data_IF_845628302140
#
_entry.id   IF_845628302140
#
_cell.length_a   1.000
_cell.length_b   1.000
_cell.length_c   1.000
_cell.angle_alpha   90.00
_cell.angle_beta   90.00
_cell.angle_gamma   90.00
#
_symmetry.space_group_name_H-M   'P 1'
#
loop_
_entity.id
_entity.type
_entity.pdbx_description
1 polymer ?
#
# COMPACT_ATOMS: atom_id res chain seq x y z
N UNK A 1 2.95 -8.67 4.72
CA UNK A 1 3.93 -8.03 5.35
C UNK A 1 4.51 -6.95 5.37
N UNK A 2 4.34 -5.74 6.05
CA UNK A 2 5.15 -4.76 5.61
C UNK A 2 6.75 -4.65 5.91
N UNK A 3 7.36 -4.28 4.81
CA UNK A 3 8.94 -4.21 4.31
C UNK A 3 9.16 -3.17 4.21
N UNK A 4 8.55 -1.64 3.84
CA UNK A 4 9.06 -0.10 3.75
C UNK A 4 7.66 0.54 4.65
N UNK A 5 8.46 1.39 5.54
CA UNK A 5 7.60 2.30 6.25
C UNK A 5 7.62 4.12 5.87
N UNK A 6 6.69 4.75 5.33
CA UNK A 6 6.61 6.26 4.74
C UNK A 6 5.28 6.87 6.26
N UNK A 7 4.89 7.62 5.51
CA UNK A 7 4.25 8.56 5.76
C UNK A 7 4.52 8.82 7.58
N UNK A 8 3.23 8.85 8.25
CA UNK A 8 3.69 8.91 10.28
C UNK A 8 4.26 8.05 10.51
N UNK A 9 5.04 6.71 9.93
CA UNK A 9 5.31 5.49 10.75
C UNK A 9 6.69 6.00 10.61
N UNK A 10 6.99 6.92 9.13
CA UNK A 10 8.43 6.79 9.19
C UNK A 10 9.18 8.41 8.84
N UNK A 11 10.27 8.59 9.60
CA UNK A 11 10.78 9.84 9.31
C UNK A 11 11.22 10.14 8.10
N UNK A 12 10.58 9.90 6.78
CA UNK A 12 11.67 10.10 5.76
C UNK A 12 10.50 10.90 4.43
N UNK A 13 11.32 10.79 3.25
CA UNK A 13 10.17 11.47 2.56
C UNK A 13 8.66 10.84 1.66
N UNK A 14 8.59 9.28 1.80
CA UNK A 14 7.55 8.70 1.85
C UNK A 14 6.23 9.33 2.31
N UNK A 15 5.31 8.98 1.22
CA UNK A 15 4.09 9.71 1.85
C UNK A 15 3.13 8.79 1.77
N UNK A 16 2.89 7.59 1.16
CA UNK A 16 2.48 6.37 1.55
C UNK A 16 2.96 5.51 2.32
N UNK A 17 2.09 5.16 3.86
CA UNK A 17 2.79 4.78 5.10
C UNK A 17 3.23 3.51 5.19
N UNK A 18 2.73 2.00 3.89
CA UNK A 18 3.19 1.32 4.17
C UNK A 18 2.93 0.56 3.14
N UNK A 19 4.28 -0.08 2.85
CA UNK A 19 4.47 -0.96 1.47
C UNK A 19 4.85 -2.18 1.96
N UNK A 20 3.78 -3.10 1.30
CA UNK A 20 3.94 -4.41 2.09
C UNK A 20 3.87 -5.78 0.74
N UNK A 21 4.18 -6.70 1.13
CA UNK A 21 4.41 -7.53 0.25
C UNK A 21 3.19 -8.63 0.44
N UNK A 22 2.48 -8.99 -0.56
CA UNK A 22 1.86 -10.57 -0.82
C UNK A 22 2.04 -11.95 -1.03
N UNK A 23 2.98 -13.05 -0.07
CA UNK A 23 3.11 -13.98 -0.92
C UNK A 23 2.38 -15.07 -1.99
N UNK A 24 1.58 -14.58 -2.73
CA UNK A 24 0.58 -15.66 -3.49
C UNK A 24 0.72 -16.85 -3.58
N UNK A 25 2.32 -17.20 -4.36
CA UNK A 25 2.57 -18.43 -4.59
C UNK A 25 2.42 -19.31 -3.12
N UNK A 26 2.75 -19.11 -2.00
CA UNK A 26 2.55 -19.94 -0.69
C UNK A 26 1.72 -20.84 -0.34
N UNK A 27 2.14 -22.06 -0.17
CA UNK A 27 1.36 -23.51 -0.01
C UNK A 27 0.63 -23.59 1.40
N UNK A 28 1.36 -22.60 2.65
CA UNK A 28 1.63 -22.47 3.53
C UNK A 28 2.10 -21.32 4.47
N UNK A 29 1.47 -21.16 5.81
CA UNK A 29 2.35 -20.05 6.30
C UNK A 29 3.62 -20.01 6.51
N UNK A 30 4.28 -21.10 6.83
CA UNK A 30 5.75 -21.19 6.67
C UNK A 30 6.21 -21.20 5.44
N UNK A 31 5.97 -21.16 4.05
CA UNK A 31 6.65 -20.95 3.17
C UNK A 31 6.13 -19.61 2.63
N UNK A 32 5.22 -18.67 3.15
CA UNK A 32 4.32 -17.51 3.11
C UNK A 32 5.78 -16.60 3.56
N UNK A 33 6.20 -17.13 4.90
CA UNK A 33 6.86 -16.34 5.62
C UNK A 33 8.72 -16.48 5.51
N UNK A 34 8.81 -17.96 4.57
CA UNK A 34 9.98 -18.09 4.14
C UNK A 34 10.28 -17.29 2.49
N UNK A 35 9.41 -17.02 2.08
CA UNK A 35 8.80 -15.95 0.90
C UNK A 35 9.61 -14.41 1.44
N UNK A 36 8.41 -14.04 2.53
CA UNK A 36 8.74 -12.64 2.84
C UNK A 36 10.18 -12.71 3.50
N UNK A 37 11.31 -13.69 4.25
CA UNK A 37 12.36 -13.34 4.71
C UNK A 37 13.60 -13.00 3.50
N UNK A 38 12.80 -13.87 2.46
CA UNK A 38 13.90 -14.07 1.31
C UNK A 38 13.29 -12.29 0.82
N UNK A 39 12.89 -12.01 0.87
CA UNK A 39 12.37 -10.71 -0.12
C UNK A 39 13.17 -9.60 0.89
N UNK A 40 13.07 -9.48 1.92
CA UNK A 40 13.36 -8.49 2.99
C UNK A 40 15.05 -8.45 2.84
N UNK A 41 15.42 -9.50 3.08
CA UNK A 41 16.75 -9.93 3.28
C UNK A 41 17.57 -9.48 1.61
N UNK A 42 17.38 -9.50 0.68
CA UNK A 42 17.12 -8.98 -0.85
C UNK A 42 17.12 -7.45 -0.84
N UNK A 43 16.27 -7.04 0.17
CA UNK A 43 15.34 -5.60 -0.41
C UNK A 43 16.92 -4.84 1.30
N UNK A 44 16.93 -5.01 2.39
CA UNK A 44 18.22 -4.85 3.11
C UNK A 44 19.69 -4.76 2.02
N UNK A 45 19.90 -5.62 1.60
CA UNK A 45 20.86 -6.07 0.86
C UNK A 45 21.23 -4.29 -0.51
N UNK A 46 19.61 -4.21 -0.94
CA UNK A 46 19.64 -3.46 -2.19
C UNK A 46 20.17 -1.65 -1.45
N UNK A 47 19.21 -1.56 -0.48
CA UNK A 47 18.73 -0.11 0.57
C UNK A 47 20.40 -0.01 1.24
N UNK A 48 21.17 -0.96 1.57
CA UNK A 48 22.62 -0.87 2.34
C UNK A 48 23.64 -0.58 0.87
N UNK A 49 23.99 -0.86 -0.43
CA UNK A 49 24.56 -1.13 -2.01
C UNK A 49 24.23 0.25 -2.15
N UNK A 50 22.92 0.66 -1.99
CA UNK A 50 22.76 2.51 -2.61
C UNK A 50 23.27 3.45 -1.21
N UNK A 51 23.77 3.22 0.04
CA UNK A 51 24.14 3.87 0.75
C UNK A 51 23.14 4.32 1.82
N UNK A 52 21.95 3.74 1.82
CA UNK A 52 20.54 4.12 2.82
C UNK A 52 20.80 3.18 3.68
N UNK A 53 20.22 4.01 4.92
CA UNK A 53 19.71 3.27 5.96
C UNK A 53 19.22 2.04 6.09
N UNK A 54 19.05 0.76 6.83
CA UNK A 54 18.39 0.07 7.02
C UNK A 54 17.35 0.13 8.62
N UNK A 55 17.22 1.28 9.16
CA UNK A 55 16.53 1.43 10.37
C UNK A 55 15.25 1.29 10.03
N UNK A 56 14.26 0.72 11.02
CA UNK A 56 13.41 0.36 10.73
C UNK A 56 12.05 1.27 11.27
N UNK A 57 11.11 1.64 10.84
CA UNK A 57 9.76 2.35 10.91
C UNK A 57 8.91 1.87 12.57
N UNK A 58 8.01 2.39 12.83
CA UNK A 58 6.83 2.11 13.60
C UNK A 58 6.74 0.75 13.47
N UNK A 59 5.80 -0.14 12.21
CA UNK A 59 5.41 -0.95 12.46
C UNK A 59 6.25 -2.41 11.25
N UNK A 60 7.73 -2.39 11.28
CA UNK A 60 8.78 -2.92 11.50
C UNK A 60 9.65 -3.23 10.05
N UNK A 61 8.78 -2.05 8.84
CA UNK A 61 9.48 -2.14 7.59
C UNK A 61 10.51 -0.73 7.56
N UNK A 62 11.68 -1.21 7.10
CA UNK A 62 12.41 -0.35 6.57
C UNK A 62 12.17 0.86 6.49
N UNK A 63 13.02 1.82 7.10
CA UNK A 63 12.95 3.49 6.82
C UNK A 63 13.84 3.83 6.15
N UNK A 64 14.43 3.61 4.51
CA UNK A 64 15.41 4.41 3.95
C UNK A 64 14.79 6.12 3.66
N UNK A 65 15.94 6.84 3.76
CA UNK A 65 15.48 8.37 3.16
C UNK A 65 15.59 8.61 1.91
N UNK A 66 14.42 7.88 1.63
CA UNK A 66 13.62 8.29 0.08
C UNK A 66 12.70 8.93 -0.39
N UNK A 67 12.80 9.64 -1.39
CA UNK A 67 11.44 10.98 -1.23
C UNK A 67 10.71 10.80 -2.46
N UNK A 68 10.41 9.48 -2.76
CA UNK A 68 9.59 9.26 -4.13
C UNK A 68 9.02 7.62 -3.28
N UNK A 69 7.16 7.39 -3.59
CA UNK A 69 6.59 6.28 -3.42
C UNK A 69 7.20 5.59 -4.92
N UNK A 70 7.40 5.83 -5.61
CA UNK A 70 8.21 5.15 -6.61
C UNK A 70 9.45 4.40 -6.81
N UNK A 71 10.27 5.06 -6.04
CA UNK A 71 11.62 4.61 -5.52
C UNK A 71 11.35 3.64 -4.40
N UNK A 72 10.62 3.25 -3.56
CA UNK A 72 10.15 2.25 -2.39
C UNK A 72 9.58 1.29 -3.45
N UNK A 73 8.49 1.37 -4.72
CA UNK A 73 8.04 0.49 -5.31
C UNK A 73 9.04 -0.14 -6.18
N UNK A 74 10.06 0.55 -7.20
CA UNK A 74 10.60 0.31 -7.74
C UNK A 74 12.07 -0.98 -6.58
N UNK A 75 12.55 -0.73 -5.61
CA UNK A 75 13.28 -1.21 -4.76
C UNK A 75 12.60 -2.51 -4.29
N UNK A 76 10.82 -2.38 -3.77
CA UNK A 76 10.40 -3.82 -3.73
C UNK A 76 10.38 -4.77 -5.02
N UNK A 77 10.06 -4.42 -5.94
CA UNK A 77 10.14 -4.87 -7.26
C UNK A 77 11.33 -5.46 -7.60
N UNK A 78 12.55 -4.68 -7.04
CA UNK A 78 14.05 -5.49 -7.59
C UNK A 78 14.53 -6.39 -6.88
N UNK A 79 14.01 -6.44 -5.10
CA UNK A 79 13.51 -7.52 -4.12
C UNK A 79 13.35 -8.81 -4.58
N UNK A 80 12.21 -8.51 -5.28
CA UNK A 80 11.18 -9.69 -5.26
C UNK A 80 12.03 -10.33 -6.57
N UNK A 81 12.73 -10.23 -7.48
CA UNK A 81 13.31 -10.46 -8.59
C UNK A 81 14.58 -11.30 -8.17
N UNK A 82 14.94 -10.12 -7.70
CA UNK A 82 16.56 -10.97 -6.62
C UNK A 82 16.20 -12.05 -6.16
N UNK A 83 15.07 -12.53 -5.20
CA UNK A 83 14.71 -13.45 -4.17
C UNK A 83 14.10 -14.71 -5.30
N UNK A 84 14.17 -14.40 -6.34
CA UNK A 84 13.70 -15.50 -7.96
C UNK A 84 12.32 -15.42 -7.93
N UNK A 85 11.18 -14.21 -7.23
CA UNK A 85 10.39 -14.51 -7.82
C UNK A 85 9.92 -13.76 -8.78
N UNK A 86 8.11 -13.57 -9.22
CA UNK A 86 7.76 -12.98 -9.78
C UNK A 86 6.38 -12.06 -9.45
N UNK A 87 6.91 -10.28 -9.70
CA UNK A 87 6.27 -10.18 -9.06
C UNK A 87 4.59 -9.62 -9.61
N UNK A 88 3.83 -9.46 -9.09
CA UNK A 88 2.49 -9.43 -9.20
C UNK A 88 1.43 -11.19 -9.61
N UNK A 89 2.60 -12.39 -9.49
CA UNK A 89 2.38 -13.99 -9.76
C UNK A 89 2.25 -14.84 -8.33
N UNK A 90 3.96 -14.89 -7.83
CA UNK A 90 4.45 -15.17 -7.05
C UNK A 90 4.67 -14.56 -5.83
N UNK A 91 4.83 -13.26 -5.74
CA UNK A 91 4.47 -12.46 -5.05
C UNK A 91 3.74 -10.83 -5.47
N UNK A 92 2.95 -10.34 -4.80
CA UNK A 92 2.18 -9.08 -4.95
C UNK A 92 2.72 -8.21 -3.88
N UNK A 93 2.49 -6.59 -4.47
CA UNK A 93 3.07 -5.23 -4.05
C UNK A 93 0.93 -5.42 -2.97
N UNK A 94 1.00 -4.66 -2.04
CA UNK A 94 -0.02 -4.21 -1.43
C UNK A 94 0.61 -2.90 -0.41
N UNK A 95 -0.30 -1.84 -0.68
CA UNK A 95 -0.29 -0.50 0.46
C UNK A 95 -1.35 -0.14 1.50
N UNK A 96 -0.75 0.04 2.10
CA UNK A 96 -1.45 0.95 3.49
C UNK A 96 -0.95 2.58 2.71
N UNK A 97 -2.56 3.53 2.39
CA UNK A 97 -2.08 4.70 2.12
C UNK A 97 -1.94 5.56 3.58
N UNK A 98 -3.53 5.69 3.84
CA UNK A 98 -3.08 6.17 5.14
C UNK A 98 -3.41 7.77 5.18
N UNK A 99 -4.80 8.04 4.01
CA UNK A 99 -5.07 9.02 3.38
C UNK A 99 -5.26 10.23 4.05
N UNK A 100 -5.81 9.73 5.66
CA UNK A 100 -6.36 10.75 6.31
C UNK A 100 -5.04 11.66 6.53
N UNK A 101 -4.13 11.55 6.52
CA UNK A 101 -2.98 12.36 7.00
C UNK A 101 -2.73 13.31 6.06
N UNK A 102 -3.36 12.54 4.41
CA UNK A 102 -2.68 12.99 3.04
C UNK A 102 -3.86 14.20 2.79
N UNK A 103 -5.33 14.54 3.56
CA UNK A 103 -6.26 14.81 2.56
C UNK A 103 -6.22 16.28 3.04
N UNK A 104 -6.48 17.57 2.30
CA UNK A 104 -7.05 18.81 2.50
C UNK A 104 -7.53 19.34 1.86
N UNK A 105 -9.18 19.78 2.51
CA UNK A 105 -10.01 20.74 1.50
C UNK A 105 -10.40 20.16 0.37
N UNK A 106 -10.61 18.76 0.53
CA UNK A 106 -11.11 17.93 -0.70
C UNK A 106 -9.94 17.74 -1.57
N UNK A 107 -8.65 17.68 -1.50
CA UNK A 107 -8.06 17.32 -2.20
C UNK A 107 -6.63 16.32 -1.82
N UNK A 108 -5.97 15.43 -2.01
CA UNK A 108 -4.33 14.74 -1.89
C UNK A 108 -3.51 14.80 -1.92
N UNK A 109 -2.50 14.38 -1.48
CA UNK A 109 -1.28 14.69 -1.85
C UNK A 109 -0.26 13.38 -1.51
N UNK A 110 -0.89 12.22 -2.63
CA UNK A 110 -0.46 10.94 -2.72
C UNK A 110 1.25 10.58 -2.55
N UNK A 111 1.60 11.76 -3.46
CA UNK A 111 2.92 11.46 -4.58
C UNK A 111 4.25 12.51 -4.44
N UNK A 112 3.05 13.93 -3.65
CA UNK A 112 4.63 14.47 -3.29
C UNK A 112 3.25 15.76 -2.32
N UNK A 113 4.00 16.55 -1.87
CA UNK A 113 3.52 17.60 -1.19
C UNK A 113 2.61 18.53 -1.84
N UNK A 114 2.40 18.43 -3.17
CA UNK A 114 1.37 18.99 -3.39
C UNK A 114 0.01 18.26 -3.56
N UNK A 115 -1.27 19.30 -3.39
CA UNK A 115 -2.55 18.78 -3.23
C UNK A 115 -3.26 18.96 -4.67
N UNK A 116 -3.33 17.61 -5.04
CA UNK A 116 -4.30 17.46 -6.38
C UNK A 116 -5.90 17.00 -6.12
N UNK A 117 -6.80 17.51 -7.50
CA UNK A 117 -8.07 16.99 -6.97
C UNK A 117 -8.05 15.21 -6.78
N UNK A 118 -9.15 14.83 -6.61
CA UNK A 118 -9.74 13.37 -6.39
C UNK A 118 -9.33 12.55 -7.95
N UNK A 119 -9.83 13.34 -9.04
CA UNK A 119 -9.24 12.54 -10.12
C UNK A 119 -8.03 12.18 -10.49
N UNK A 120 -7.48 13.03 -10.03
CA UNK A 120 -6.21 13.02 -10.04
C UNK A 120 -5.33 11.95 -9.38
N UNK A 121 -5.93 12.23 -8.54
CA UNK A 121 -5.15 11.37 -7.28
C UNK A 121 -5.55 9.69 -7.36
N UNK A 122 -6.97 9.00 -8.40
CA UNK A 122 -7.23 8.10 -9.05
C UNK A 122 -6.65 7.30 -10.16
N UNK A 123 -5.95 8.60 -10.94
CA UNK A 123 -5.51 8.05 -12.38
C UNK A 123 -3.95 8.07 -11.42
N UNK A 124 -3.61 8.63 -10.51
CA UNK A 124 -1.70 8.26 -10.43
C UNK A 124 -2.39 6.87 -9.69
N UNK A 125 -3.34 6.39 -8.82
CA UNK A 125 -3.51 5.07 -8.14
C UNK A 125 -3.68 4.33 -9.53
N UNK A 126 -4.45 4.70 -10.62
CA UNK A 126 -4.26 3.73 -11.70
C UNK A 126 -2.72 3.57 -12.69
N UNK A 127 -2.06 4.64 -12.32
CA UNK A 127 -0.68 4.45 -13.02
C UNK A 127 0.18 3.41 -12.50
N UNK A 128 -0.03 3.72 -10.51
CA UNK A 128 1.26 2.37 -9.64
C UNK A 128 0.55 1.41 -9.50
N UNK A 129 -1.17 0.66 -10.14
CA UNK A 129 -1.39 -0.43 -9.59
C UNK A 129 -0.98 -1.23 -11.08
N UNK A 130 -1.16 -0.41 -12.43
CA UNK A 130 -0.49 -0.80 -13.53
C UNK A 130 1.22 -1.17 -13.82
N UNK A 131 1.63 -0.43 -13.34
CA UNK A 131 2.79 -0.47 -13.14
C UNK A 131 4.02 -1.29 -12.49
N UNK A 132 3.47 -1.47 -10.73
CA UNK A 132 3.85 -1.82 -10.08
C UNK A 132 3.09 -3.65 -10.10
N UNK A 133 1.49 -3.82 -10.24
CA UNK A 133 0.96 -4.81 -10.28
C UNK A 133 0.72 -4.58 -8.82
N UNK A 134 0.10 -4.06 -8.06
CA UNK A 134 -0.09 -3.61 -6.81
C UNK A 134 -1.51 -4.49 -6.89
N UNK A 135 -1.93 -5.49 -6.01
CA UNK A 135 -2.97 -6.01 -5.43
C UNK A 135 -3.84 -6.12 -4.39
N UNK A 136 -3.52 -4.81 -3.31
CA UNK A 136 -4.63 -4.37 -2.45
C UNK A 136 -3.91 -3.17 -1.89
N UNK A 137 -5.08 -2.19 -2.14
CA UNK A 137 -4.87 -0.60 -1.17
C UNK A 137 -5.63 -0.59 -0.07
N UNK A 138 -4.78 -0.02 1.08
CA UNK A 138 -5.98 0.07 2.08
C UNK A 138 -5.56 1.59 2.42
N UNK A 139 -7.02 1.92 3.15
CA UNK A 139 -7.50 3.95 3.24
C UNK A 139 -6.77 4.45 1.81
N UNK A 140 -7.70 4.13 0.82
CA UNK A 140 -7.00 5.05 -0.46
C UNK A 140 -7.15 6.80 -0.30
N UNK A 141 -8.56 7.04 0.52
CA UNK A 141 -9.00 8.43 0.60
C UNK A 141 -9.46 8.13 2.29
N UNK A 142 -9.50 10.12 2.36
CA UNK A 142 -10.19 10.58 3.68
C UNK A 142 -11.30 9.70 4.10
N UNK A 143 -11.14 9.15 5.24
CA UNK A 143 -12.63 8.05 6.14
C UNK A 143 -13.64 8.66 5.41
N UNK A 144 -14.12 9.73 5.64
CA UNK A 144 -15.59 10.43 5.31
C UNK A 144 -15.26 10.93 3.99
N UNK A 145 -14.83 10.56 3.15
CA UNK A 145 -14.86 10.70 1.71
C UNK A 145 -16.04 9.58 0.79
N UNK A 146 -16.90 9.42 1.31
CA UNK A 146 -17.19 8.30 0.76
C UNK A 146 -17.59 8.27 -0.77
N UNK A 147 -17.80 9.34 -1.70
CA UNK A 147 -17.68 9.59 -2.83
C UNK A 147 -16.50 9.19 -3.55
N UNK A 148 -15.33 9.83 -3.15
CA UNK A 148 -13.72 9.10 -3.58
C UNK A 148 -13.51 7.96 -4.00
N UNK A 149 -14.24 7.27 -2.66
CA UNK A 149 -14.10 5.52 -2.19
C UNK A 149 -14.92 4.56 -3.04
N UNK A 150 -16.21 5.37 -3.50
CA UNK A 150 -17.13 4.74 -4.44
C UNK A 150 -16.96 4.84 -5.94
N UNK A 151 -16.34 6.19 -5.96
CA UNK A 151 -15.61 6.28 -7.60
C UNK A 151 -14.44 5.34 -7.82
N UNK A 152 -13.57 5.43 -6.75
CA UNK A 152 -12.55 4.12 -6.96
C UNK A 152 -12.39 2.80 -7.21
N UNK A 153 -13.40 2.67 -6.40
CA UNK A 153 -14.04 1.30 -6.18
C UNK A 153 -14.40 0.89 -7.60
N UNK A 154 -15.44 1.45 -8.25
CA UNK A 154 -16.13 1.29 -9.35
C UNK A 154 -14.75 1.25 -10.75
N UNK A 155 -14.15 2.15 -10.25
CA UNK A 155 -12.81 1.61 -11.76
C UNK A 155 -11.47 1.66 -11.15
N UNK A 156 -11.46 -0.37 -10.34
CA UNK A 156 -10.41 -0.20 -9.53
C UNK A 156 -10.88 -1.84 -9.93
N UNK A 157 -11.54 -2.68 -10.44
CA UNK A 157 -12.55 -3.74 -10.13
C UNK A 157 -11.48 -4.77 -9.93
N UNK A 158 -10.35 -4.86 -10.40
CA UNK A 158 -8.90 -6.30 -9.88
C UNK A 158 -8.21 -5.72 -8.42
N UNK A 159 -8.71 -4.90 -8.10
CA UNK A 159 -7.73 -4.45 -6.73
C UNK A 159 -8.70 -4.67 -5.41
N UNK A 160 -7.83 -4.97 -4.71
CA UNK A 160 -8.49 -5.21 -3.21
C UNK A 160 -8.89 -3.64 -2.81
N UNK A 161 -9.59 -3.24 -2.33
CA UNK A 161 -9.61 -2.17 -1.31
C UNK A 161 -9.97 -2.22 0.12
N UNK A 162 -9.07 -2.01 0.75
CA UNK A 162 -9.04 -2.29 2.44
C UNK A 162 -9.72 -1.34 3.15
N UNK A 163 -10.42 -1.02 4.31
CA UNK A 163 -10.60 0.41 4.86
C UNK A 163 -10.19 -0.11 6.47
N UNK A 164 -9.55 0.80 6.81
CA UNK A 164 -9.04 0.70 8.62
C UNK A 164 -9.85 1.49 9.25
N UNK A 165 -8.55 2.54 8.77
CA UNK A 165 -9.10 3.83 9.28
C UNK A 165 -10.68 4.42 8.79
N UNK A 166 -10.99 4.04 8.11
CA UNK A 166 -12.58 4.04 7.27
C UNK A 166 -13.62 3.01 8.39
N UNK A 167 -13.39 2.44 8.83
CA UNK A 167 -14.04 1.90 10.08
C UNK A 167 -14.07 1.74 11.19
N UNK A 168 -12.84 1.84 11.75
CA UNK A 168 -12.43 2.47 13.06
C UNK A 168 -12.77 1.13 13.87
N UNK A 169 -13.19 -0.32 13.82
CA UNK A 169 -14.25 -1.05 14.47
C UNK A 169 -15.57 -0.59 14.99
N UNK A 170 -16.20 0.33 14.07
CA UNK A 170 -17.62 0.92 14.49
C UNK A 170 -18.45 0.46 12.98
N UNK A 171 -19.23 -0.17 14.36
CA UNK A 171 -20.61 -1.18 13.82
C UNK A 171 -21.31 -0.06 12.35
N UNK A 172 -21.33 0.96 13.23
CA UNK A 172 -22.45 2.41 12.31
C UNK A 172 -21.82 2.26 11.12
N UNK A 173 -20.84 2.82 10.84
CA UNK A 173 -19.73 2.90 9.87
C UNK A 173 -19.94 2.03 8.79
N UNK A 174 -19.26 0.61 9.69
CA UNK A 174 -19.65 -0.48 8.56
C UNK A 174 -21.27 -0.78 7.91
N UNK A 175 -22.26 -0.59 8.56
CA UNK A 175 -23.09 -0.79 8.24
C UNK A 175 -23.75 0.35 6.92
N UNK A 176 -23.26 1.79 7.10
CA UNK A 176 -23.13 3.05 6.18
C UNK A 176 -22.46 2.64 4.77
N UNK A 177 -21.49 1.75 4.97
CA UNK A 177 -20.56 1.25 3.89
C UNK A 177 -20.89 0.36 2.88
N UNK A 178 -22.11 -0.69 3.69
CA UNK A 178 -22.54 -1.69 3.57
C UNK A 178 -23.55 -1.16 2.42
N UNK A 179 -24.45 -0.18 2.83
CA UNK A 179 -25.93 0.69 2.07
C UNK A 179 -25.41 1.38 1.03
N UNK A 180 -24.24 2.34 0.76
CA UNK A 180 -23.22 2.80 -0.19
C UNK A 180 -23.00 2.39 -1.39
N UNK A 181 -22.82 1.06 -1.42
CA UNK A 181 -22.52 0.20 -2.50
C UNK A 181 -20.93 -0.42 -2.61
N UNK A 182 -20.63 0.01 -1.21
CA UNK A 182 -18.97 -0.50 -0.80
C UNK A 182 -19.39 -1.95 -0.64
N UNK A 183 -19.11 -2.76 -1.43
CA UNK A 183 -19.84 -4.79 -1.28
C UNK A 183 -18.56 -4.95 -0.97
N UNK A 184 -18.54 -4.96 0.26
CA UNK A 184 -17.63 -6.00 1.34
C UNK A 184 -17.19 -7.59 0.55
N UNK A 185 -16.09 -8.09 0.29
CA UNK A 185 -16.23 -9.26 -0.06
C UNK A 185 -16.43 -10.06 1.11
N UNK A 186 -18.07 -10.12 1.61
CA UNK A 186 -18.52 -11.06 2.55
C UNK A 186 -18.30 -12.30 2.25
N UNK A 187 -16.98 -13.11 2.58
CA UNK A 187 -16.74 -14.61 2.92
C UNK A 187 -16.22 -14.86 3.98
N UNK A 188 -16.75 -14.84 4.94
CA UNK A 188 -16.53 -15.11 5.80
C UNK A 188 -17.12 -16.28 6.66
N UNK A 189 -16.45 -17.28 6.32
CA UNK A 189 -16.69 -19.05 6.03
C UNK A 189 -16.11 -19.69 7.57
#
# INVERSE_FOLDING_TARGET
>A
MNIINGGAHANNGLRIQEFMIRPDKAKSFSEAMRICYLVIKNLSKLIKTRGLSTSVGDEGGFAPMINSNNQALDLIVLSIKKSGFRNGKDVSICLDVAANELFKKGKYSIHSKKYVTVDKTILEYKKMINKYKIKSIEDPFFENDWTSWSKFMRSTKKVQIVGDDLYVTNLERLKTVSYTHLTLPTKVE
#
